data_IF_791341254543
#
_entry.id   IF_791341254543
#
_cell.length_a   1.000
_cell.length_b   1.000
_cell.length_c   1.000
_cell.angle_alpha   90.00
_cell.angle_beta   90.00
_cell.angle_gamma   90.00
#
_symmetry.space_group_name_H-M   'P 1'
#
loop_
_entity.id
_entity.type
_entity.pdbx_description
1 polymer ?
#
# COMPACT_ATOMS: atom_id res chain seq x y z
N UNK A 1 2.68 4.69 14.89
CA UNK A 1 3.47 6.03 14.51
C UNK A 1 3.80 6.84 16.14
N UNK A 2 5.40 6.49 16.58
CA UNK A 2 5.75 6.77 17.84
C UNK A 2 6.25 8.73 17.14
N UNK A 3 6.11 9.26 17.45
CA UNK A 3 6.87 10.69 17.16
C UNK A 3 8.58 9.83 17.61
N UNK A 4 9.31 9.80 17.02
CA UNK A 4 10.57 9.97 16.85
C UNK A 4 11.65 11.17 17.63
N UNK A 5 11.13 12.43 17.50
CA UNK A 5 11.70 13.17 17.60
C UNK A 5 10.95 14.47 17.65
N UNK A 6 11.19 15.28 19.11
CA UNK A 6 10.01 16.69 18.75
C UNK A 6 11.44 17.82 19.09
N UNK A 7 11.57 18.77 18.43
CA UNK A 7 12.12 19.62 18.32
C UNK A 7 11.49 20.65 18.62
N UNK A 8 11.83 21.65 20.01
CA UNK A 8 11.63 23.27 19.69
C UNK A 8 12.54 24.28 19.37
N UNK A 9 12.42 24.85 18.28
CA UNK A 9 13.33 25.69 17.91
C UNK A 9 12.83 27.58 18.31
N UNK A 10 13.46 28.30 18.79
CA UNK A 10 13.84 30.05 18.29
C UNK A 10 14.07 30.52 17.08
N UNK A 11 13.22 30.29 15.99
CA UNK A 11 14.02 31.47 14.85
C UNK A 11 12.87 32.05 14.37
N UNK A 12 13.45 32.47 13.13
CA UNK A 12 11.99 33.49 12.44
C UNK A 12 11.66 32.18 11.38
N UNK A 13 10.68 32.01 11.49
CA UNK A 13 9.78 31.29 10.48
C UNK A 13 10.13 30.88 9.35
N UNK A 14 10.55 32.31 8.33
CA UNK A 14 11.34 31.51 7.37
C UNK A 14 12.41 30.73 7.14
N UNK A 15 13.67 31.22 8.28
CA UNK A 15 14.90 29.83 8.42
C UNK A 15 14.30 28.95 8.78
N UNK A 16 13.41 28.79 9.12
CA UNK A 16 12.80 27.39 9.95
C UNK A 16 12.43 26.79 8.94
N UNK A 17 11.57 27.13 7.96
CA UNK A 17 11.05 26.70 6.86
C UNK A 17 12.41 26.05 5.51
N UNK A 18 12.85 26.70 5.65
CA UNK A 18 14.27 26.56 4.86
C UNK A 18 14.65 25.75 5.13
N UNK A 19 15.62 25.78 6.23
CA UNK A 19 16.31 24.45 7.50
C UNK A 19 15.92 23.30 7.01
N UNK A 20 14.05 22.90 7.24
CA UNK A 20 13.26 21.92 6.67
C UNK A 20 13.54 21.59 5.59
N UNK A 21 13.13 22.50 4.17
CA UNK A 21 13.32 22.33 3.34
C UNK A 21 14.45 21.54 2.77
N UNK A 22 15.85 21.88 2.95
CA UNK A 22 16.87 21.51 2.67
C UNK A 22 17.24 19.91 3.26
N UNK A 23 16.50 19.79 4.27
CA UNK A 23 16.61 18.63 5.37
C UNK A 23 16.19 17.70 4.28
N UNK A 24 14.59 17.64 3.79
CA UNK A 24 14.07 17.24 3.16
C UNK A 24 15.13 16.56 1.75
N UNK A 25 15.04 17.78 1.49
CA UNK A 25 16.06 17.49 -0.02
C UNK A 25 17.10 16.71 0.07
N UNK A 26 17.99 16.53 1.27
CA UNK A 26 18.97 15.95 1.82
C UNK A 26 18.79 14.58 2.26
N UNK A 27 17.58 14.46 2.61
CA UNK A 27 16.81 12.66 2.79
C UNK A 27 16.49 12.37 1.53
N UNK A 28 16.04 13.04 0.21
CA UNK A 28 15.79 13.16 -0.55
C UNK A 28 13.93 11.63 -0.64
N UNK A 29 13.36 12.25 0.57
CA UNK A 29 12.21 10.77 1.16
C UNK A 29 11.22 12.11 0.54
N UNK A 30 10.29 11.66 -0.59
CA UNK A 30 9.27 11.79 -1.62
C UNK A 30 7.96 11.24 -0.48
N UNK A 31 8.00 11.26 0.76
CA UNK A 31 6.57 11.02 1.63
C UNK A 31 6.97 11.92 2.51
N UNK A 32 7.89 13.03 2.48
CA UNK A 32 8.00 14.32 3.66
C UNK A 32 6.80 15.06 3.28
N UNK A 33 6.52 15.76 4.07
CA UNK A 33 5.23 17.04 3.57
C UNK A 33 5.81 17.85 5.32
N UNK A 34 5.10 19.40 5.47
CA UNK A 34 5.62 20.31 6.40
C UNK A 34 3.88 20.65 6.56
N UNK A 35 3.67 20.88 7.97
CA UNK A 35 2.08 21.17 8.03
C UNK A 35 2.42 22.82 8.93
N UNK A 36 2.09 23.42 7.91
CA UNK A 36 2.06 25.20 9.45
C UNK A 36 0.53 25.49 10.20
N UNK A 37 0.50 25.10 11.24
CA UNK A 37 -0.62 25.65 12.10
C UNK A 37 -0.58 26.37 13.03
N UNK A 38 -1.29 26.37 13.79
CA UNK A 38 -1.82 26.95 15.51
C UNK A 38 -1.29 26.08 16.16
N UNK A 39 -0.85 26.32 17.07
CA UNK A 39 -0.29 25.10 18.29
C UNK A 39 -1.07 24.59 18.96
N UNK A 40 -2.27 25.60 19.52
CA UNK A 40 -3.66 24.64 19.92
C UNK A 40 -4.43 23.80 19.23
N UNK A 41 -4.17 24.22 18.19
CA UNK A 41 -5.03 22.90 17.05
C UNK A 41 -4.23 22.37 15.60
N UNK A 42 -3.01 22.18 16.44
CA UNK A 42 -2.18 21.15 15.99
C UNK A 42 -2.61 19.74 14.90
N UNK A 43 -3.66 19.22 16.45
CA UNK A 43 -4.32 17.70 16.05
C UNK A 43 -5.11 18.32 14.65
N UNK A 44 -6.08 19.05 15.06
CA UNK A 44 -7.42 19.43 14.11
C UNK A 44 -6.51 20.02 12.30
N UNK A 45 -5.33 20.68 12.23
CA UNK A 45 -4.61 20.75 11.30
C UNK A 45 -3.91 19.48 10.82
N UNK A 46 -3.52 18.64 11.61
CA UNK A 46 -3.28 17.37 11.08
C UNK A 46 -4.60 16.13 10.32
N UNK A 47 -5.66 16.32 11.43
CA UNK A 47 -6.68 15.58 10.70
C UNK A 47 -7.48 16.15 9.33
N UNK A 48 -7.30 16.97 9.09
CA UNK A 48 -7.36 18.01 8.18
C UNK A 48 -6.21 17.97 6.93
N UNK A 49 -5.39 17.96 7.07
CA UNK A 49 -3.97 17.61 5.86
C UNK A 49 -4.59 15.88 5.84
N UNK A 50 -4.58 14.74 6.70
CA UNK A 50 -4.49 13.63 6.50
C UNK A 50 -6.14 13.17 5.40
N UNK A 51 -7.36 14.14 5.69
CA UNK A 51 -8.41 14.05 5.27
C UNK A 51 -8.55 14.93 3.25
N UNK A 52 -7.61 15.92 3.53
CA UNK A 52 -7.58 16.27 2.12
C UNK A 52 -6.73 15.36 1.15
N UNK A 53 -5.79 15.00 1.61
CA UNK A 53 -4.48 14.18 0.46
C UNK A 53 -5.44 13.14 0.62
N UNK A 54 -5.67 12.24 1.46
CA UNK A 54 -6.93 11.28 1.04
C UNK A 54 -8.17 11.04 0.13
N UNK A 55 -8.48 12.12 0.46
CA UNK A 55 -9.79 12.89 -0.60
C UNK A 55 -8.96 13.09 -2.12
N UNK A 56 -8.20 13.83 -1.87
CA UNK A 56 -7.68 14.38 -4.02
C UNK A 56 -7.28 13.29 -4.36
N UNK A 57 -6.12 12.35 -3.52
CA UNK A 57 -5.62 11.09 -4.39
C UNK A 57 -6.46 10.25 -4.59
N UNK A 58 -7.87 9.60 -4.42
CA UNK A 58 -8.92 8.74 -4.71
C UNK A 58 -9.49 9.02 -6.06
N UNK A 59 -9.70 9.78 -6.24
CA UNK A 59 -9.90 9.86 -7.57
C UNK A 59 -9.10 9.16 -8.66
N UNK A 60 -7.78 9.60 -8.69
CA UNK A 60 -6.49 9.05 -9.51
C UNK A 60 -6.44 7.97 -9.12
N UNK A 61 -5.93 7.42 -7.64
CA UNK A 61 -5.97 6.00 -7.09
C UNK A 61 -6.63 5.17 -7.90
N UNK A 62 -8.46 5.16 -7.46
CA UNK A 62 -9.08 5.03 -8.49
C UNK A 62 -9.34 4.95 -10.29
N UNK A 63 -9.11 5.79 -10.82
CA UNK A 63 -8.68 6.27 -12.40
C UNK A 63 -7.71 4.78 -12.81
N UNK A 64 -6.13 4.91 -12.02
CA UNK A 64 -4.99 3.98 -12.14
C UNK A 64 -5.79 2.92 -11.78
N UNK A 65 -6.74 2.25 -10.81
CA UNK A 65 -6.54 0.94 -9.97
C UNK A 65 -8.19 0.23 -11.61
N UNK A 66 -8.60 1.15 -12.14
CA UNK A 66 -9.83 0.93 -12.78
C UNK A 66 -8.59 0.94 -14.28
N UNK A 67 -8.00 1.66 -14.89
CA UNK A 67 -6.79 1.43 -15.99
C UNK A 67 -6.32 0.17 -15.97
N UNK A 68 -6.31 0.03 -14.81
CA UNK A 68 -5.11 -1.31 -14.75
C UNK A 68 -6.14 -2.74 -14.85
N UNK A 69 -7.45 -2.49 -14.59
CA UNK A 69 -8.38 -3.48 -14.56
C UNK A 69 -8.30 -4.06 -13.32
N UNK A 70 -7.62 -3.56 -11.75
CA UNK A 70 -7.33 -3.34 -10.54
C UNK A 70 -9.09 -3.88 -9.85
N UNK A 71 -9.96 -3.18 -10.68
CA UNK A 71 -11.31 -2.24 -10.21
C UNK A 71 -12.72 -3.65 -11.32
N UNK A 72 -11.69 -4.13 -12.30
CA UNK A 72 -13.12 -4.82 -13.30
C UNK A 72 -12.87 -6.47 -12.33
N UNK A 73 -14.42 -6.53 -11.90
CA UNK A 73 -14.87 -7.91 -11.28
C UNK A 73 -15.39 -9.16 -12.30
N UNK A 74 -14.57 -10.09 -12.83
CA UNK A 74 -14.91 -11.12 -13.91
C UNK A 74 -16.27 -11.58 -13.55
N UNK A 75 -16.85 -12.29 -14.21
CA UNK A 75 -18.68 -12.53 -14.54
C UNK A 75 -18.92 -13.63 -13.59
N UNK A 76 -17.28 -14.14 -12.87
CA UNK A 76 -17.40 -15.27 -11.30
C UNK A 76 -17.61 -14.07 -10.23
N UNK A 77 -17.55 -12.81 -10.34
CA UNK A 77 -17.55 -11.92 -8.91
C UNK A 77 -16.51 -11.69 -8.43
N UNK A 78 -15.16 -12.64 -9.13
CA UNK A 78 -13.64 -12.19 -8.60
C UNK A 78 -13.14 -10.81 -8.67
N UNK A 79 -12.18 -9.90 -8.06
CA UNK A 79 -11.66 -8.96 -8.53
C UNK A 79 -10.14 -9.21 -9.14
N UNK A 80 -10.09 -8.59 -9.85
CA UNK A 80 -8.92 -8.95 -11.11
C UNK A 80 -7.29 -8.90 -10.11
N UNK A 81 -7.62 -8.25 -9.18
CA UNK A 81 -6.22 -7.96 -8.14
C UNK A 81 -6.05 -9.08 -7.01
N UNK A 82 -7.51 -10.33 -7.01
CA UNK A 82 -7.15 -11.57 -6.29
C UNK A 82 -6.46 -12.22 -7.29
N UNK A 83 -7.02 -12.39 -8.44
CA UNK A 83 -6.46 -13.49 -9.14
C UNK A 83 -4.64 -12.51 -9.62
N UNK A 84 -4.22 -11.94 -9.51
CA UNK A 84 -2.87 -11.48 -9.54
C UNK A 84 -2.43 -12.24 -7.88
N UNK A 85 -2.59 -11.68 -7.42
CA UNK A 85 -2.45 -12.11 -5.99
C UNK A 85 -1.83 -13.26 -5.66
N UNK A 86 -2.91 -14.80 -6.19
CA UNK A 86 -2.42 -15.84 -6.47
C UNK A 86 -2.01 -16.16 -7.63
N UNK A 87 -1.18 -15.58 -8.56
CA UNK A 87 -0.84 -15.60 -9.32
C UNK A 87 0.26 -15.94 -8.55
N UNK A 88 0.76 -14.47 -7.79
CA UNK A 88 2.11 -14.13 -7.68
C UNK A 88 2.14 -15.50 -6.47
N UNK A 89 1.54 -15.94 -5.27
CA UNK A 89 1.28 -16.56 -4.43
C UNK A 89 1.81 -18.49 -5.12
N UNK A 90 1.52 -18.74 -5.98
CA UNK A 90 2.09 -19.35 -7.05
C UNK A 90 3.92 -19.32 -7.74
N UNK A 91 3.78 -18.04 -7.87
CA UNK A 91 5.67 -18.16 -7.83
C UNK A 91 6.04 -18.13 -6.77
N UNK A 92 5.90 -17.36 -5.89
CA UNK A 92 6.50 -17.61 -4.34
C UNK A 92 6.81 -18.73 -3.99
N UNK A 93 5.53 -20.09 -3.58
CA UNK A 93 5.42 -21.31 -3.76
C UNK A 93 6.40 -21.86 -4.69
N UNK A 94 6.23 -22.00 -6.14
CA UNK A 94 7.64 -22.60 -6.77
C UNK A 94 9.15 -22.19 -6.62
N UNK A 95 9.03 -21.10 -5.91
CA UNK A 95 10.43 -20.38 -5.75
C UNK A 95 10.71 -21.21 -4.44
N UNK A 96 9.56 -21.51 -3.54
CA UNK A 96 10.18 -22.03 -1.82
C UNK A 96 9.94 -20.83 -0.95
N UNK A 97 9.67 -20.18 -1.67
CA UNK A 97 9.70 -18.44 -0.84
C UNK A 97 8.64 -18.48 0.03
N UNK A 98 7.25 -19.27 0.16
CA UNK A 98 5.82 -19.19 0.82
C UNK A 98 5.40 -20.69 0.53
N UNK A 99 4.77 -21.03 1.76
CA UNK A 99 3.80 -22.06 1.93
C UNK A 99 2.82 -22.62 1.04
N UNK A 100 2.79 -23.70 0.37
CA UNK A 100 1.60 -24.24 -0.06
C UNK A 100 0.42 -23.67 0.76
N UNK A 101 0.07 -23.82 1.88
CA UNK A 101 -1.24 -23.32 2.79
C UNK A 101 -1.48 -22.06 2.34
N UNK A 102 -0.89 -21.23 2.34
CA UNK A 102 -1.13 -19.70 2.42
C UNK A 102 -2.01 -19.85 1.02
N UNK A 103 -1.45 -20.40 0.02
CA UNK A 103 -2.00 -20.61 -1.63
C UNK A 103 -3.01 -20.81 -1.47
N UNK A 104 -3.66 -21.67 -0.47
CA UNK A 104 -4.86 -22.83 -0.74
C UNK A 104 -5.68 -21.80 0.26
N UNK A 105 -5.45 -21.22 1.22
CA UNK A 105 -6.02 -20.36 1.85
C UNK A 105 -6.64 -19.10 1.09
N UNK A 106 -6.19 -18.45 0.41
CA UNK A 106 -6.30 -17.62 -0.66
C UNK A 106 -7.25 -18.02 -1.81
N UNK A 107 -7.43 -19.63 -2.16
CA UNK A 107 -7.38 -20.03 -3.22
C UNK A 107 -9.58 -20.62 -2.80
N UNK A 108 -9.60 -21.23 -1.32
CA UNK A 108 -10.71 -21.05 -0.78
C UNK A 108 -11.20 -19.87 0.04
N UNK A 109 -10.60 -19.12 0.16
CA UNK A 109 -11.15 -17.62 0.21
C UNK A 109 -12.11 -17.18 -1.19
N UNK A 110 -11.58 -17.13 -2.16
CA UNK A 110 -12.17 -16.72 -3.44
C UNK A 110 -13.20 -17.66 -3.89
N UNK A 111 -13.18 -18.58 -3.48
CA UNK A 111 -13.72 -20.54 -3.76
C UNK A 111 -13.23 -20.51 -4.77
N UNK A 112 -12.23 -20.68 -5.06
CA UNK A 112 -11.43 -20.34 -6.59
C UNK A 112 -10.70 -21.49 -6.61
N UNK A 113 -10.74 -22.39 -6.12
CA UNK A 113 -9.89 -24.10 -5.72
C UNK A 113 -9.90 -24.88 -6.48
N UNK A 114 -11.47 -25.13 -7.44
CA UNK A 114 -11.92 -26.14 -8.64
C UNK A 114 -11.04 -25.79 -9.65
N UNK A 115 -10.98 -24.49 -9.67
CA UNK A 115 -10.65 -23.72 -10.61
C UNK A 115 -8.87 -24.08 -11.12
N UNK A 116 -8.22 -23.91 -9.78
CA UNK A 116 -7.09 -24.24 -9.88
C UNK A 116 -5.90 -25.34 -9.40
N UNK A 117 -6.95 -26.21 -9.02
CA UNK A 117 -6.68 -27.28 -8.51
C UNK A 117 -5.69 -27.93 -9.35
N UNK A 118 -5.83 -28.40 -10.27
CA UNK A 118 -4.52 -28.93 -10.99
C UNK A 118 -2.94 -28.68 -11.27
N UNK A 119 -3.66 -27.07 -10.99
CA UNK A 119 -2.25 -25.84 -10.75
C UNK A 119 -1.62 -26.12 -9.50
N UNK A 120 -2.51 -26.27 -8.57
CA UNK A 120 -1.70 -26.56 -7.35
C UNK A 120 -1.17 -27.68 -6.99
N UNK A 121 -2.06 -28.93 -7.43
CA UNK A 121 -1.49 -30.40 -6.87
C UNK A 121 -0.44 -30.16 -7.95
N UNK A 122 0.13 -29.65 -9.08
CA UNK A 122 1.36 -29.84 -9.93
C UNK A 122 2.16 -29.29 -8.70
N UNK A 123 2.31 -28.48 -8.08
CA UNK A 123 3.47 -28.14 -7.22
C UNK A 123 3.82 -28.58 -6.20
N UNK A 124 3.22 -30.17 -5.87
CA UNK A 124 3.63 -31.10 -4.91
C UNK A 124 4.01 -32.18 -5.82
N UNK A 125 4.36 -32.57 -7.19
CA UNK A 125 4.15 -33.30 -7.99
C UNK A 125 5.67 -33.45 -8.55
N UNK A 126 6.52 -31.93 -8.43
CA UNK A 126 7.35 -31.69 -8.99
C UNK A 126 8.73 -31.83 -7.70
N UNK A 127 8.22 -31.63 -6.32
CA UNK A 127 8.96 -32.09 -5.46
C UNK A 127 9.53 -33.21 -4.90
N UNK A 128 9.38 -34.27 -5.83
CA UNK A 128 9.87 -35.81 -5.80
C UNK A 128 10.99 -35.91 -6.78
#
# INVERSE_FOLDING_TARGET
NEPRELNIVSDNWLSVVEKLNAEIDKRGDPLASIIKGEDELWDVSLMKFIYEITRSSLPDNLAQMGTRGLLDIDSSGVPADARLKIEELFDKVKKGESDPSELKAELDRWNLFDEYEDRFLTIFKRGR
#
